data_IF_589549871354
#
_entry.id   IF_589549871354
#
_cell.length_a   1.000
_cell.length_b   1.000
_cell.length_c   1.000
_cell.angle_alpha   90.00
_cell.angle_beta   90.00
_cell.angle_gamma   90.00
#
_symmetry.space_group_name_H-M   'P 1'
#
loop_
_entity.id
_entity.type
_entity.pdbx_description
1 polymer ?
#
# COMPACT_ATOMS: atom_id res chain seq x y z
N UNK A 1 -21.43 2.06 41.60
CA UNK A 1 -20.41 2.77 42.27
C UNK A 1 -19.63 2.57 41.08
N UNK A 2 -19.51 3.80 40.40
CA UNK A 2 -19.07 4.16 39.10
C UNK A 2 -17.29 4.27 38.96
N UNK A 3 -16.99 3.04 38.40
CA UNK A 3 -15.30 3.04 38.03
C UNK A 3 -14.84 3.72 37.65
N UNK A 4 -14.88 5.28 38.12
CA UNK A 4 -14.33 5.82 37.14
C UNK A 4 -12.17 5.69 37.01
N UNK A 5 -12.31 5.20 35.56
CA UNK A 5 -10.72 5.11 35.12
C UNK A 5 -10.24 6.68 34.72
N UNK A 6 -9.35 7.03 36.29
CA UNK A 6 -8.83 7.73 36.15
C UNK A 6 -7.93 7.76 34.70
N UNK A 7 -7.96 8.35 33.95
CA UNK A 7 -7.05 8.71 32.74
C UNK A 7 -5.53 9.66 33.51
N UNK A 8 -4.87 8.71 33.77
CA UNK A 8 -3.57 8.68 35.00
C UNK A 8 -2.73 7.98 34.25
N UNK A 9 -2.30 8.76 32.75
CA UNK A 9 -0.69 8.17 32.31
C UNK A 9 -0.75 9.22 31.02
N UNK A 10 -0.08 10.78 31.01
CA UNK A 10 0.31 11.22 30.56
C UNK A 10 1.36 10.08 29.61
N UNK A 11 1.03 9.25 28.43
CA UNK A 11 2.23 8.53 27.81
C UNK A 11 2.88 9.88 26.84
N UNK A 12 4.47 9.89 27.35
CA UNK A 12 4.90 10.95 26.62
C UNK A 12 4.92 10.63 25.21
N UNK A 13 4.73 11.26 24.04
CA UNK A 13 5.44 10.53 22.51
C UNK A 13 6.69 10.12 22.89
N UNK A 14 7.03 9.20 22.46
CA UNK A 14 8.20 8.17 22.37
C UNK A 14 8.56 7.75 20.84
N UNK A 15 9.26 8.05 19.84
CA UNK A 15 9.65 8.25 18.73
C UNK A 15 9.72 6.59 18.68
N UNK A 16 10.27 6.15 19.61
CA UNK A 16 11.56 4.55 19.59
C UNK A 16 10.09 3.52 20.19
N UNK A 17 8.99 3.50 19.91
CA UNK A 17 7.85 2.63 20.54
C UNK A 17 7.97 1.34 19.62
N UNK A 18 7.73 0.67 20.14
CA UNK A 18 7.46 -0.63 19.16
C UNK A 18 6.54 -0.78 18.36
N UNK A 19 5.63 -0.27 18.00
CA UNK A 19 4.35 0.02 17.59
C UNK A 19 4.97 0.72 16.06
N UNK A 20 6.33 1.81 16.34
CA UNK A 20 6.55 2.21 14.82
C UNK A 20 7.45 1.15 13.76
N UNK A 21 7.13 -0.05 14.57
CA UNK A 21 8.16 -0.91 13.51
C UNK A 21 7.18 -1.76 12.92
N UNK A 22 7.40 -1.84 11.23
CA UNK A 22 6.33 -2.13 10.66
C UNK A 22 6.49 -3.79 10.94
N UNK A 23 5.57 -4.69 11.01
CA UNK A 23 5.63 -6.06 11.29
C UNK A 23 5.09 -5.95 9.02
N UNK A 24 5.85 -6.89 8.45
CA UNK A 24 5.88 -7.70 7.43
C UNK A 24 7.13 -7.06 7.32
N UNK A 25 8.62 -7.75 7.13
CA UNK A 25 9.63 -6.77 5.99
C UNK A 25 10.54 -6.14 6.86
N UNK A 26 10.28 -5.15 7.65
CA UNK A 26 10.91 -4.31 8.17
C UNK A 26 10.95 -3.68 9.47
N UNK A 27 10.68 -4.84 10.38
CA UNK A 27 10.91 -5.22 11.79
C UNK A 27 12.11 -4.48 12.42
N UNK A 28 12.74 -4.15 11.65
CA UNK A 28 14.61 -3.68 12.03
C UNK A 28 14.13 -2.27 12.08
N UNK A 29 13.43 -1.79 11.23
CA UNK A 29 13.75 -0.46 10.27
C UNK A 29 12.63 0.73 11.43
N UNK A 30 12.64 1.83 11.40
CA UNK A 30 11.76 2.49 11.88
C UNK A 30 10.89 3.55 10.96
N UNK A 31 9.62 3.58 11.16
CA UNK A 31 8.47 3.15 10.00
C UNK A 31 8.40 4.43 9.25
N UNK A 32 9.67 5.62 9.70
CA UNK A 32 10.38 6.43 8.42
C UNK A 32 11.10 6.07 7.28
N UNK A 33 12.29 5.24 7.93
CA UNK A 33 13.10 4.21 6.90
C UNK A 33 12.50 2.90 6.01
N UNK A 34 11.71 2.71 6.69
CA UNK A 34 10.64 1.22 6.02
C UNK A 34 9.98 1.89 4.85
N UNK A 35 9.20 2.84 4.69
CA UNK A 35 8.82 3.54 3.64
C UNK A 35 9.57 3.92 2.48
N UNK A 36 10.92 4.88 2.92
CA UNK A 36 11.41 4.65 1.57
C UNK A 36 12.59 3.21 1.44
N UNK A 37 12.32 2.42 1.82
CA UNK A 37 12.91 0.58 1.79
C UNK A 37 11.45 0.19 0.71
N UNK A 38 9.92 0.28 1.23
CA UNK A 38 8.88 0.02 0.56
C UNK A 38 9.06 0.60 -1.21
N UNK A 39 9.09 2.09 -0.81
CA UNK A 39 9.18 3.15 -2.07
C UNK A 39 10.16 2.39 -3.35
N UNK A 40 11.21 1.92 -2.80
CA UNK A 40 12.67 1.47 -3.97
C UNK A 40 12.27 0.04 -3.79
N UNK A 41 11.59 -0.71 -2.87
CA UNK A 41 11.08 -1.82 -3.57
C UNK A 41 9.48 -2.04 -4.80
N UNK A 42 8.86 -1.10 -4.55
CA UNK A 42 7.96 -0.84 -5.29
C UNK A 42 8.69 -0.32 -7.08
N UNK A 43 9.38 0.62 -6.74
CA UNK A 43 10.48 0.81 -8.14
C UNK A 43 11.39 0.18 -8.84
N UNK A 44 11.82 -1.21 -7.89
CA UNK A 44 12.57 -2.38 -8.60
C UNK A 44 10.90 -3.26 -9.68
N UNK A 45 10.13 -3.20 -8.92
CA UNK A 45 9.07 -4.10 -9.05
C UNK A 45 8.38 -3.39 -10.52
N UNK A 46 8.40 -1.72 -10.22
CA UNK A 46 7.81 -1.56 -11.77
C UNK A 46 8.51 -1.22 -13.14
N UNK A 47 10.13 -1.31 -12.75
CA UNK A 47 10.76 -1.88 -13.56
C UNK A 47 10.76 -3.38 -14.03
N UNK A 48 10.71 -4.31 -13.33
CA UNK A 48 10.62 -5.50 -13.40
C UNK A 48 9.34 -6.14 -14.25
N UNK A 49 8.28 -5.39 -14.66
CA UNK A 49 7.07 -5.60 -14.69
C UNK A 49 6.56 -5.09 -16.28
N UNK A 50 8.19 -3.78 -15.85
CA UNK A 50 8.03 -3.18 -17.26
C UNK A 50 8.97 -4.11 -18.75
N UNK A 51 9.39 -4.48 -17.81
CA UNK A 51 10.47 -5.21 -18.50
C UNK A 51 9.39 -6.84 -19.11
N UNK A 52 9.20 -7.15 -18.03
CA UNK A 52 8.36 -8.53 -18.39
C UNK A 52 7.73 -8.37 -19.94
N UNK A 53 6.65 -6.73 -19.59
CA UNK A 53 5.73 -6.64 -20.67
C UNK A 53 6.34 -6.34 -22.08
N UNK A 54 7.63 -5.76 -21.80
CA UNK A 54 8.16 -5.37 -22.84
C UNK A 54 8.76 -6.83 -23.60
N UNK A 55 8.96 -7.98 -22.89
CA UNK A 55 9.61 -9.17 -23.55
C UNK A 55 8.62 -9.56 -24.05
N UNK A 56 7.36 -9.77 -23.37
CA UNK A 56 5.93 -10.42 -23.68
C UNK A 56 5.33 -9.75 -25.40
N UNK A 57 5.82 -8.23 -25.36
CA UNK A 57 5.74 -7.45 -26.89
C UNK A 57 6.04 -8.28 -27.41
N UNK A 58 7.62 -8.23 -27.47
CA UNK A 58 8.77 -8.36 -28.21
C UNK A 58 8.52 -10.11 -29.25
N UNK A 59 8.31 -10.74 -28.30
CA UNK A 59 8.12 -12.06 -28.16
C UNK A 59 6.20 -12.52 -28.89
N UNK A 60 5.70 -11.53 -29.36
CA UNK A 60 4.22 -11.98 -30.01
C UNK A 60 3.09 -12.73 -29.02
N UNK A 61 3.43 -12.27 -27.30
CA UNK A 61 2.59 -12.99 -26.09
C UNK A 61 1.57 -12.28 -26.11
N UNK A 62 1.06 -11.09 -26.78
CA UNK A 62 -0.20 -10.51 -26.77
C UNK A 62 -0.25 -10.10 -28.01
N UNK A 63 -1.45 -10.47 -28.44
CA UNK A 63 -2.57 -10.01 -29.74
C UNK A 63 -3.28 -9.08 -29.82
N UNK A 64 -3.88 -8.45 -28.74
CA UNK A 64 -5.07 -7.15 -28.48
C UNK A 64 -3.70 -5.55 -27.89
N UNK A 65 -2.63 -5.75 -28.49
CA UNK A 65 -1.35 -4.53 -28.51
C UNK A 65 -1.84 -3.60 -27.83
N UNK A 66 -2.93 -2.87 -28.75
CA UNK A 66 -3.50 -1.73 -28.90
C UNK A 66 -4.50 -1.41 -27.85
N UNK A 67 -4.70 -2.58 -27.06
CA UNK A 67 -5.98 -2.36 -25.48
C UNK A 67 -4.59 -2.58 -24.09
N UNK A 68 -3.64 -3.68 -24.32
CA UNK A 68 -2.63 -3.52 -23.48
C UNK A 68 -1.38 -2.18 -23.10
N UNK A 69 -1.10 -1.99 -24.46
CA UNK A 69 -0.78 -0.67 -24.13
C UNK A 69 -0.44 0.58 -23.20
N UNK A 70 -2.28 0.78 -23.76
CA UNK A 70 -2.61 2.44 -22.46
C UNK A 70 -2.93 1.86 -21.27
N UNK A 71 -3.69 0.10 -21.22
CA UNK A 71 -3.69 -0.29 -19.88
C UNK A 71 -2.30 -0.07 -19.23
N UNK A 72 -1.17 -0.44 -19.58
CA UNK A 72 -0.10 -0.79 -18.78
C UNK A 72 0.95 0.30 -18.76
N UNK A 73 0.76 1.34 -19.25
CA UNK A 73 1.18 2.36 -19.53
C UNK A 73 0.43 3.49 -18.41
N UNK A 74 -0.79 3.71 -18.14
CA UNK A 74 -1.71 4.31 -17.21
C UNK A 74 -1.51 3.61 -15.80
N UNK A 75 -1.78 2.51 -15.45
CA UNK A 75 -1.37 1.01 -14.24
C UNK A 75 0.32 2.17 -13.81
N UNK A 76 1.55 1.73 -14.58
CA UNK A 76 2.53 2.54 -14.53
C UNK A 76 2.56 3.93 -13.96
N UNK A 77 2.25 4.79 -15.02
CA UNK A 77 1.98 6.26 -14.42
C UNK A 77 1.13 6.37 -12.88
N UNK A 78 0.51 6.05 -12.74
CA UNK A 78 -0.31 6.28 -11.58
C UNK A 78 0.45 5.53 -10.43
N UNK A 79 1.02 4.20 -10.65
CA UNK A 79 1.85 3.75 -9.42
C UNK A 79 3.09 4.60 -9.28
N UNK A 80 3.70 5.71 -10.80
CA UNK A 80 4.59 6.29 -10.07
C UNK A 80 4.43 7.16 -9.62
N UNK A 81 3.47 8.28 -10.26
CA UNK A 81 2.60 9.07 -9.44
C UNK A 81 2.49 8.93 -7.49
N UNK A 82 1.91 7.84 -7.47
CA UNK A 82 2.12 7.42 -6.36
C UNK A 82 3.27 7.00 -5.24
N UNK A 83 4.40 6.50 -6.38
CA UNK A 83 5.68 6.74 -5.50
C UNK A 83 6.28 7.55 -5.12
N UNK A 84 6.15 8.45 -5.71
CA UNK A 84 6.57 10.20 -5.48
C UNK A 84 5.75 10.83 -4.86
N UNK A 85 4.73 10.48 -4.98
CA UNK A 85 3.83 10.95 -3.28
C UNK A 85 4.15 10.14 -1.83
N UNK A 86 4.37 9.22 -1.93
CA UNK A 86 4.81 8.69 -0.47
C UNK A 86 6.20 9.34 -0.27
N UNK A 87 7.24 9.73 -1.26
CA UNK A 87 8.35 10.18 -1.00
C UNK A 87 8.31 11.64 -0.57
N UNK A 88 7.83 12.40 -0.95
CA UNK A 88 7.17 13.66 -0.71
C UNK A 88 6.74 13.75 0.46
N UNK A 89 5.28 12.70 1.02
CA UNK A 89 4.78 12.94 1.83
C UNK A 89 5.65 12.21 3.28
N UNK A 90 6.88 11.55 2.86
CA UNK A 90 7.86 11.23 4.41
C UNK A 90 9.14 12.53 4.51
N UNK A 91 9.29 13.50 3.19
CA UNK A 91 10.59 14.44 3.03
C UNK A 91 9.35 15.79 3.71
N UNK A 92 8.34 15.72 3.62
CA UNK A 92 7.63 17.01 4.02
C UNK A 92 6.76 16.53 5.38
N UNK A 93 7.35 15.15 6.09
CA UNK A 93 6.16 14.55 7.27
C UNK A 93 4.47 15.10 6.81
N UNK A 94 4.25 14.56 5.82
CA UNK A 94 2.80 15.52 5.69
C UNK A 94 1.81 13.85 5.50
N UNK A 95 1.15 13.43 6.24
CA UNK A 95 -0.07 12.14 5.77
C UNK A 95 -0.91 12.35 4.52
N UNK A 96 -1.43 13.03 4.03
CA UNK A 96 -2.03 13.55 2.69
C UNK A 96 -1.60 12.60 1.68
N UNK A 97 -0.38 13.19 1.05
CA UNK A 97 0.58 12.44 0.42
C UNK A 97 0.94 11.16 0.40
N UNK A 98 0.58 10.67 1.69
CA UNK A 98 1.12 9.08 1.98
C UNK A 98 -0.30 7.96 1.67
N UNK A 99 -1.21 8.81 2.25
CA UNK A 99 -2.79 8.70 2.30
C UNK A 99 -2.78 8.46 0.52
N UNK A 100 -2.57 9.76 -0.35
CA UNK A 100 -2.81 9.45 -1.73
C UNK A 100 -2.14 8.18 -2.42
N UNK A 101 -0.72 8.05 -1.90
CA UNK A 101 -0.32 6.81 -2.28
C UNK A 101 -0.80 5.63 -1.86
N UNK A 102 -1.57 5.02 -0.94
CA UNK A 102 -2.25 4.38 -0.45
C UNK A 102 -3.95 4.07 -1.30
N UNK A 103 -4.18 4.92 -1.86
CA UNK A 103 -5.40 5.22 -2.10
C UNK A 103 -5.30 4.67 -3.91
N UNK A 104 -4.20 5.22 -4.43
CA UNK A 104 -3.86 4.44 -5.53
C UNK A 104 -3.13 2.90 -5.34
N UNK A 105 -2.23 2.73 -4.55
CA UNK A 105 -2.44 1.30 -4.33
C UNK A 105 -3.33 0.16 -4.13
N UNK A 106 -3.65 1.15 -3.18
CA UNK A 106 -5.42 -0.44 -2.94
C UNK A 106 -6.02 -0.32 -3.85
N UNK A 107 -6.42 0.90 -4.94
CA UNK A 107 -7.00 0.76 -6.29
C UNK A 107 -6.47 -0.42 -7.37
N UNK A 108 -4.96 -0.35 -7.47
CA UNK A 108 -4.46 -1.12 -8.59
C UNK A 108 -5.03 -2.38 -7.66
N UNK A 109 -4.19 -2.52 -6.46
CA UNK A 109 -4.36 -4.28 -6.30
C UNK A 109 -6.06 -4.31 -6.11
N UNK A 110 -6.85 -3.62 -6.02
CA UNK A 110 -8.38 -4.37 -6.08
C UNK A 110 -8.44 -4.76 -7.27
N UNK A 111 -8.29 -3.75 -8.60
CA UNK A 111 -7.98 -4.00 -10.09
C UNK A 111 -7.42 -5.32 -10.20
N UNK A 112 -6.33 -5.36 -9.90
CA UNK A 112 -5.52 -6.82 -9.97
C UNK A 112 -6.24 -8.13 -9.82
N UNK A 113 -6.49 -7.95 -8.34
CA UNK A 113 -7.38 -9.17 -7.91
C UNK A 113 -8.39 -9.58 -8.82
N UNK A 114 -9.53 -8.32 -9.05
CA UNK A 114 -10.62 -8.63 -9.99
C UNK A 114 -10.21 -9.05 -11.44
N UNK A 115 -9.11 -9.03 -12.14
CA UNK A 115 -8.48 -9.90 -13.06
C UNK A 115 -8.33 -11.16 -12.81
N UNK A 116 -7.50 -10.92 -12.00
CA UNK A 116 -7.28 -12.94 -11.31
C UNK A 116 -8.79 -13.21 -11.08
N UNK A 117 -9.65 -12.86 -10.50
CA UNK A 117 -10.71 -13.89 -10.42
C UNK A 117 -11.51 -14.18 -11.51
N UNK A 118 -11.70 -13.14 -12.80
CA UNK A 118 -12.01 -12.84 -14.21
C UNK A 118 -11.48 -14.13 -14.77
N UNK A 119 -9.77 -14.19 -14.90
CA UNK A 119 -9.36 -15.28 -15.14
C UNK A 119 -9.40 -16.77 -15.05
N UNK A 120 -9.57 -17.11 -13.19
CA UNK A 120 -10.46 -17.72 -12.70
C UNK A 120 -11.52 -18.95 -13.43
N UNK A 121 -12.36 -17.28 -13.50
CA UNK A 121 -14.08 -17.41 -13.97
C UNK A 121 -14.00 -17.87 -15.17
N UNK A 122 -12.91 -16.94 -15.99
CA UNK A 122 -13.32 -17.84 -17.48
C UNK A 122 -13.09 -19.07 -17.82
N UNK A 123 -11.76 -19.96 -16.89
CA UNK A 123 -11.48 -20.99 -17.20
C UNK A 123 -12.59 -21.90 -16.00
N UNK A 124 -12.99 -21.66 -15.47
CA UNK A 124 -14.37 -22.30 -14.20
C UNK A 124 -15.38 -22.49 -15.27
N UNK A 125 -15.63 -21.80 -16.34
CA UNK A 125 -16.87 -21.89 -17.01
C UNK A 125 -16.50 -22.73 -18.43
N UNK A 126 -15.23 -22.66 -18.52
CA UNK A 126 -14.77 -23.48 -20.00
C UNK A 126 -15.53 -22.97 -21.50
N UNK A 127 -16.00 -24.19 -21.48
CA UNK A 127 -16.55 -23.82 -23.48
C UNK A 127 -18.28 -23.80 -22.85
N UNK A 128 -18.36 -23.85 -21.90
CA UNK A 128 -20.01 -23.46 -21.62
C UNK A 128 -20.64 -22.30 -22.48
N UNK A 129 -19.60 -20.96 -22.36
CA UNK A 129 -19.97 -19.87 -22.62
C UNK A 129 -19.30 -19.52 -24.15
N UNK A 130 -19.08 -18.65 -25.20
CA UNK A 130 -18.46 -18.68 -26.63
C UNK A 130 -17.68 -17.39 -26.52
N UNK A 131 -18.18 -16.88 -25.01
CA UNK A 131 -17.17 -15.25 -24.76
C UNK A 131 -16.05 -16.08 -24.05
N UNK A 132 -16.22 -16.92 -22.72
CA UNK A 132 -15.01 -17.14 -22.02
C UNK A 132 -13.83 -18.38 -22.80
N UNK A 133 -14.24 -18.69 -24.20
CA UNK A 133 -13.76 -19.23 -25.36
C UNK A 133 -12.91 -18.65 -25.91
N UNK A 134 -13.53 -17.58 -26.43
CA UNK A 134 -12.84 -16.67 -27.17
C UNK A 134 -11.83 -15.26 -27.19
N UNK A 135 -12.54 -14.79 -25.53
CA UNK A 135 -11.87 -13.89 -25.01
C UNK A 135 -10.73 -14.11 -24.76
N UNK A 136 -9.82 -15.05 -24.22
CA UNK A 136 -8.47 -15.04 -23.83
C UNK A 136 -7.69 -15.02 -25.07
N UNK A 137 -8.14 -15.78 -25.82
CA UNK A 137 -7.30 -15.86 -27.43
C UNK A 137 -7.41 -14.46 -28.30
N UNK A 138 -8.47 -14.06 -28.16
CA UNK A 138 -8.32 -12.54 -28.79
C UNK A 138 -7.68 -11.77 -28.02
N UNK A 139 -6.87 -11.96 -27.26
CA UNK A 139 -6.03 -11.20 -26.01
C UNK A 139 -4.84 -11.43 -25.65
N UNK A 140 -4.92 -12.84 -25.97
CA UNK A 140 -3.06 -13.09 -26.06
C UNK A 140 -2.91 -14.55 -26.93
N UNK A 141 -1.51 -14.78 -26.92
CA UNK A 141 -1.54 -15.75 -27.90
C UNK A 141 -1.11 -17.12 -26.81
N UNK A 142 -2.83 -17.35 -26.42
CA UNK A 142 -2.28 -19.18 -25.59
C UNK A 142 -1.18 -20.21 -26.19
N UNK A 143 -1.00 -20.54 -27.17
CA UNK A 143 0.17 -21.20 -27.29
C UNK A 143 1.47 -21.22 -27.07
N UNK A 144 2.07 -19.47 -27.25
CA UNK A 144 2.95 -19.62 -26.67
C UNK A 144 3.36 -19.10 -24.95
N UNK A 145 2.15 -18.98 -24.57
CA UNK A 145 1.92 -18.88 -23.29
C UNK A 145 1.80 -20.63 -22.59
N UNK A 146 1.16 -21.63 -23.38
CA UNK A 146 1.30 -22.97 -23.10
C UNK A 146 2.59 -23.50 -23.17
N UNK A 147 3.32 -23.26 -24.07
CA UNK A 147 5.08 -23.27 -24.15
C UNK A 147 5.75 -23.28 -22.99
N UNK A 148 5.34 -22.38 -22.05
CA UNK A 148 6.52 -21.43 -21.41
C UNK A 148 5.56 -22.24 -19.59
N UNK A 149 4.33 -22.14 -19.86
CA UNK A 149 3.46 -22.43 -18.82
C UNK A 149 2.66 -23.64 -18.34
N UNK A 150 2.66 -24.40 -19.10
CA UNK A 150 2.53 -25.82 -19.01
C UNK A 150 0.59 -25.41 -19.57
N UNK A 151 -0.02 -26.60 -20.14
CA UNK A 151 -1.66 -26.28 -20.29
C UNK A 151 -2.11 -25.33 -18.84
N UNK A 152 -2.11 -24.95 -18.00
CA UNK A 152 -2.46 -24.52 -17.25
C UNK A 152 -2.03 -23.27 -16.87
N UNK A 153 -2.06 -22.59 -17.86
CA UNK A 153 -1.33 -21.15 -17.64
C UNK A 153 -1.97 -20.22 -17.51
N UNK A 154 -3.22 -19.89 -17.55
CA UNK A 154 -4.14 -19.12 -17.16
C UNK A 154 -4.30 -19.38 -15.70
N UNK A 155 -3.98 -20.08 -15.15
CA UNK A 155 -4.53 -20.47 -13.35
C UNK A 155 -2.91 -19.91 -13.25
N UNK A 156 -1.70 -20.41 -13.37
CA UNK A 156 -0.46 -19.84 -13.17
C UNK A 156 -0.83 -18.30 -13.20
N UNK A 157 -0.88 -17.28 -14.23
CA UNK A 157 -1.16 -16.40 -14.71
C UNK A 157 -2.18 -15.96 -12.73
N UNK A 158 -3.15 -16.33 -12.97
CA UNK A 158 -4.36 -15.98 -11.65
C UNK A 158 -3.28 -15.52 -10.73
N UNK A 159 -2.82 -16.84 -10.11
CA UNK A 159 -1.62 -17.04 -9.21
C UNK A 159 -0.79 -15.87 -8.77
N UNK A 160 -0.02 -15.67 -9.79
CA UNK A 160 0.90 -14.66 -10.37
C UNK A 160 0.80 -13.02 -9.78
N UNK A 161 -0.49 -12.93 -10.62
CA UNK A 161 -1.36 -11.55 -10.07
C UNK A 161 -1.77 -11.72 -8.19
N UNK A 162 -2.05 -12.40 -7.98
CA UNK A 162 -2.67 -12.70 -7.06
C UNK A 162 -1.40 -12.27 -5.60
N UNK A 163 0.00 -13.34 -5.80
CA UNK A 163 0.81 -12.85 -5.25
C UNK A 163 1.13 -11.55 -5.57
N UNK A 164 1.32 -10.98 -6.37
CA UNK A 164 1.52 -9.56 -6.85
C UNK A 164 0.60 -8.79 -5.81
N UNK A 165 -0.87 -8.87 -5.81
CA UNK A 165 -1.01 -7.97 -5.48
C UNK A 165 -1.45 -8.23 -3.35
N UNK A 166 -1.14 -9.70 -3.50
CA UNK A 166 -0.06 -9.69 -1.38
C UNK A 166 1.06 -8.82 -1.41
N UNK A 167 2.06 -8.84 -2.15
CA UNK A 167 3.37 -8.16 -2.24
C UNK A 167 3.29 -6.96 -2.05
N UNK A 168 1.95 -6.25 -2.74
CA UNK A 168 1.49 -5.05 -2.86
C UNK A 168 0.80 -4.74 -1.68
N UNK A 169 0.06 -5.63 -0.83
CA UNK A 169 -0.27 -5.03 0.37
C UNK A 169 0.16 -4.94 1.54
N UNK A 170 1.76 -5.53 1.82
CA UNK A 170 2.45 -5.66 2.25
C UNK A 170 3.53 -4.27 2.06
N UNK A 171 3.26 -3.59 1.43
CA UNK A 171 3.84 -2.31 1.00
C UNK A 171 3.02 -1.42 1.67
N UNK A 172 1.46 -1.82 1.56
CA UNK A 172 0.22 -0.85 1.88
C UNK A 172 0.22 -0.43 3.48
N UNK A 173 0.77 -1.76 4.18
CA UNK A 173 0.99 -2.03 5.38
C UNK A 173 1.61 -0.83 6.14
N UNK A 174 3.30 -1.03 5.51
CA UNK A 174 3.81 0.17 6.26
C UNK A 174 3.45 1.78 5.91
N UNK A 175 3.41 1.46 4.74
CA UNK A 175 3.06 3.20 4.84
C UNK A 175 1.22 3.93 5.58
N UNK A 176 0.22 2.63 5.72
CA UNK A 176 -0.64 2.90 6.59
C UNK A 176 -0.07 3.07 8.24
N UNK A 177 1.08 2.17 8.43
CA UNK A 177 1.45 2.44 9.81
C UNK A 177 2.08 3.86 10.02
N UNK A 178 3.02 4.00 8.54
CA UNK A 178 3.58 5.29 8.67
C UNK A 178 2.76 6.93 8.70
N UNK A 179 1.48 6.56 8.44
CA UNK A 179 0.41 7.52 8.42
C UNK A 179 -0.05 7.56 10.06
N UNK A 180 -0.11 6.47 10.24
CA UNK A 180 -0.65 6.40 11.93
C UNK A 180 0.40 7.08 12.95
N UNK A 181 1.78 7.00 12.59
CA UNK A 181 2.94 7.24 13.49
C UNK A 181 2.79 9.15 13.16
N UNK A 182 2.52 9.92 12.04
CA UNK A 182 2.12 11.21 11.83
C UNK A 182 1.15 11.65 12.78
N UNK A 183 0.27 10.79 12.38
CA UNK A 183 -0.74 11.68 13.07
C UNK A 183 -1.00 11.60 14.91
N UNK A 184 -0.01 10.50 15.07
CA UNK A 184 0.16 10.39 16.55
C UNK A 184 0.70 11.50 17.04
N UNK A 185 2.11 11.84 16.32
CA UNK A 185 3.39 12.80 16.33
C UNK A 185 2.83 13.89 16.47
N UNK A 186 1.57 14.40 15.45
CA UNK A 186 0.91 15.94 15.59
C UNK A 186 0.00 15.98 16.78
N UNK A 187 -0.71 14.88 17.37
CA UNK A 187 -1.63 14.96 18.12
C UNK A 187 -0.67 15.35 19.55
N UNK A 188 -0.08 14.83 19.71
CA UNK A 188 1.00 14.93 20.79
C UNK A 188 1.70 16.28 20.98
N UNK A 189 2.12 16.81 19.80
CA UNK A 189 2.62 17.99 19.41
C UNK A 189 1.34 18.89 20.39
N UNK A 190 0.09 19.62 19.88
CA UNK A 190 -0.96 19.91 19.54
C UNK A 190 -1.15 20.07 21.31
N UNK A 191 -1.28 18.79 22.28
CA UNK A 191 -1.54 18.76 23.19
C UNK A 191 -0.54 19.15 24.26
N UNK A 192 0.73 19.37 23.67
CA UNK A 192 2.16 20.14 25.15
C UNK A 192 1.71 21.65 24.66
N UNK A 193 1.16 21.96 23.67
CA UNK A 193 0.83 23.56 22.96
C UNK A 193 -0.39 24.11 23.64
N UNK A 194 -1.15 23.44 23.53
CA UNK A 194 -2.35 23.56 24.49
C UNK A 194 -2.07 23.46 26.70
N UNK A 195 -0.14 23.36 26.94
CA UNK A 195 -0.60 23.06 28.15
C UNK A 195 0.47 24.57 28.75
N UNK A 196 0.11 25.98 28.50
CA UNK A 196 1.04 26.57 28.83
C UNK A 196 0.22 27.51 29.88
N UNK A 197 0.52 27.69 31.03
CA UNK A 197 0.15 28.23 32.02
C UNK A 197 -0.86 28.33 32.92
N UNK A 198 -1.92 27.36 33.61
CA UNK A 198 -2.97 28.09 34.82
C UNK A 198 -2.67 27.27 35.89
N UNK A 199 -1.29 26.99 36.78
CA UNK A 199 -1.29 26.80 38.04
C UNK A 199 -0.64 27.80 38.80
N UNK A 200 -1.04 28.72 39.07
CA UNK A 200 -0.85 29.71 40.37
C UNK A 200 -1.40 29.36 40.74
N UNK A 201 -1.18 28.16 42.08
CA UNK A 201 -1.04 28.36 43.53
C UNK A 201 -0.56 29.97 44.14
N UNK A 202 -2.10 30.38 44.16
CA UNK A 202 -2.26 31.23 44.93
C UNK A 202 -2.46 30.54 46.40
N UNK A 203 -1.27 30.86 47.30
CA UNK A 203 -1.42 30.25 48.51
C UNK A 203 -2.00 31.69 49.13
N UNK A 204 -3.42 32.23 49.12
CA UNK A 204 -3.49 33.47 50.11
C UNK A 204 -2.96 32.87 51.44
N UNK A 205 -2.30 34.11 51.73
CA UNK A 205 -1.99 34.69 53.17
C UNK A 205 -3.21 34.63 53.91
N UNK A 206 -3.47 33.84 54.75
CA UNK A 206 -4.85 34.25 56.04
C UNK A 206 -4.13 34.05 56.96
N UNK A 207 -3.85 34.80 57.94
CA UNK A 207 -3.43 35.49 59.22
C UNK A 207 -4.24 34.25 59.87
N UNK A 208 -3.65 34.45 61.13
CA UNK A 208 -4.02 34.04 62.51
C UNK A 208 -2.70 34.01 63.43
N UNK A 209 -3.13 35.78 64.00
CA UNK A 209 -2.43 36.60 65.01
C UNK A 209 -3.21 35.38 66.27
N UNK A 210 -1.49 35.35 66.79
CA UNK A 210 -1.85 34.97 68.41
C UNK A 210 -2.17 34.19 69.20
#
# INVERSE_FOLDING_TARGET
MVKVHTLGNSRRFNDNAPEYYPTACCEILHVSHAVYAASSLQIIFTIVVACLYYTLESRNFLNAIEVFRPAVVFIGLVNLIGIFCALIGVLLEREIFVQIQITFLCGLVVICDAIAFCLVFTMAMGKKLTLTEKLPKYLVNGDEFEKILGPFWLYICAILLHMTAASTMCILGINRRYTMYIQQKVAYSQLQTEQPTTITVNREESFIKI
#
